data_IF_611921917563
#
_entry.id   IF_611921917563
#
_cell.length_a   1.000
_cell.length_b   1.000
_cell.length_c   1.000
_cell.angle_alpha   90.00
_cell.angle_beta   90.00
_cell.angle_gamma   90.00
#
_symmetry.space_group_name_H-M   'P 1'
#
loop_
_entity.id
_entity.type
_entity.pdbx_description
1 polymer ?
#
# COMPACT_ATOMS: atom_id res chain seq x y z
N UNK A 1 -27.39 -15.57 -25.49
CA UNK A 1 -26.38 -14.22 -25.63
C UNK A 1 -26.10 -14.49 -23.70
N UNK A 2 -25.08 -14.91 -23.32
CA UNK A 2 -24.81 -15.53 -21.79
C UNK A 2 -24.02 -14.05 -21.11
N UNK A 3 -24.77 -13.00 -20.52
CA UNK A 3 -24.26 -12.04 -19.72
C UNK A 3 -23.34 -12.69 -18.34
N UNK A 4 -21.71 -12.51 -18.80
CA UNK A 4 -21.17 -13.48 -17.48
C UNK A 4 -21.65 -12.57 -16.60
N UNK A 5 -22.02 -12.45 -15.56
CA UNK A 5 -21.94 -12.20 -14.66
C UNK A 5 -20.51 -12.25 -13.84
N UNK A 6 -19.98 -11.37 -13.57
CA UNK A 6 -18.33 -11.33 -12.57
C UNK A 6 -18.77 -11.57 -11.45
N UNK A 7 -18.67 -12.94 -10.68
CA UNK A 7 -19.09 -13.31 -9.89
C UNK A 7 -18.59 -12.41 -9.10
N UNK A 8 -19.29 -11.60 -7.64
CA UNK A 8 -18.88 -10.65 -7.14
C UNK A 8 -18.09 -11.80 -5.83
N UNK A 9 -17.09 -11.45 -5.73
CA UNK A 9 -16.05 -12.03 -4.54
C UNK A 9 -16.93 -11.40 -3.51
N UNK A 10 -17.48 -11.63 -2.88
CA UNK A 10 -18.06 -11.14 -1.48
C UNK A 10 -16.40 -10.55 -0.42
N UNK A 11 -15.93 -9.79 -0.52
CA UNK A 11 -14.61 -9.59 0.40
C UNK A 11 -15.67 -8.97 2.12
N UNK A 12 -14.90 -9.35 2.75
CA UNK A 12 -15.61 -8.33 3.99
C UNK A 12 -15.60 -7.58 4.12
N UNK A 13 -16.09 -6.02 4.74
CA UNK A 13 -15.26 -4.83 4.91
C UNK A 13 -13.79 -5.03 5.60
N UNK A 14 -14.01 -6.02 6.90
CA UNK A 14 -12.50 -6.26 6.84
C UNK A 14 -11.63 -6.87 6.24
N UNK A 15 -11.57 -7.07 4.66
CA UNK A 15 -10.70 -7.65 3.95
C UNK A 15 -10.40 -6.60 3.21
N UNK A 16 -11.42 -5.93 2.64
CA UNK A 16 -11.10 -4.54 1.73
C UNK A 16 -10.39 -3.28 2.76
N UNK A 17 -10.59 -3.24 3.71
CA UNK A 17 -9.68 -2.57 4.46
C UNK A 17 -8.72 -2.90 4.62
N UNK A 18 -8.29 -4.41 5.15
CA UNK A 18 -7.18 -4.64 4.93
C UNK A 18 -6.21 -4.54 3.59
N UNK A 19 -6.57 -4.67 2.90
CA UNK A 19 -5.69 -4.76 1.80
C UNK A 19 -5.36 -3.67 0.99
N UNK A 20 -6.70 -2.80 0.77
CA UNK A 20 -6.22 -1.24 0.67
C UNK A 20 -5.61 -0.43 1.85
N UNK A 21 -5.25 -0.88 3.01
CA UNK A 21 -4.37 -0.20 4.00
C UNK A 21 -3.37 -0.95 3.60
N UNK A 22 -2.74 -2.08 3.48
CA UNK A 22 -1.24 -2.76 2.60
C UNK A 22 -1.20 -2.02 1.98
N UNK A 23 -2.16 -1.90 0.41
CA UNK A 23 -1.58 -1.28 -0.88
C UNK A 23 -1.24 0.34 -0.64
N UNK A 24 -1.39 0.97 0.75
CA UNK A 24 -1.22 2.71 0.90
C UNK A 24 -0.02 2.58 1.68
N UNK A 25 0.14 1.47 2.57
CA UNK A 25 1.63 0.85 3.26
C UNK A 25 2.69 1.17 2.06
N UNK A 26 2.38 -0.30 1.30
CA UNK A 26 3.69 -0.56 0.06
C UNK A 26 3.99 0.58 -0.64
N UNK A 27 2.95 1.53 -0.92
CA UNK A 27 3.40 2.67 -2.03
C UNK A 27 3.64 3.91 -0.97
N UNK A 28 3.47 4.28 0.20
CA UNK A 28 4.32 5.09 1.06
C UNK A 28 5.68 4.73 1.28
N UNK A 29 5.54 3.59 1.34
CA UNK A 29 7.22 2.82 2.27
C UNK A 29 7.12 3.22 3.36
N UNK A 30 5.64 3.19 4.10
CA UNK A 30 5.44 3.27 5.63
C UNK A 30 5.50 1.87 6.21
N UNK A 31 6.18 1.98 7.19
CA UNK A 31 6.47 0.40 7.96
C UNK A 31 5.59 0.14 9.05
N UNK A 32 5.08 -1.22 9.72
CA UNK A 32 5.11 -1.90 10.59
C UNK A 32 4.90 -0.48 11.97
N UNK A 33 5.77 -0.53 12.07
CA UNK A 33 6.19 0.05 13.26
C UNK A 33 5.41 1.91 13.72
N UNK A 34 5.30 2.43 12.39
CA UNK A 34 5.14 3.90 11.68
C UNK A 34 3.19 3.79 12.46
N UNK A 35 2.95 2.65 11.35
CA UNK A 35 1.52 2.33 10.95
C UNK A 35 1.19 1.92 12.85
N UNK A 36 1.96 1.41 13.69
CA UNK A 36 1.90 1.08 14.75
C UNK A 36 1.02 2.33 15.85
N UNK A 37 2.35 3.47 15.50
CA UNK A 37 2.35 4.76 16.37
C UNK A 37 1.23 5.11 15.80
N UNK A 38 0.53 5.44 14.28
CA UNK A 38 -0.50 5.60 14.10
C UNK A 38 -1.37 5.35 14.50
N UNK A 39 -1.65 4.10 14.77
CA UNK A 39 -3.04 3.31 15.49
C UNK A 39 -2.58 3.33 16.78
N UNK A 40 -1.78 4.18 17.75
CA UNK A 40 -1.41 3.59 19.01
C UNK A 40 -1.27 2.59 19.38
N UNK A 41 -0.98 1.42 19.01
CA UNK A 41 -0.69 0.35 19.60
C UNK A 41 0.82 -0.48 19.32
N UNK A 42 0.83 -1.98 19.55
CA UNK A 42 2.04 -2.52 19.10
C UNK A 42 2.25 -2.75 18.13
N UNK A 43 3.10 -3.20 17.59
CA UNK A 43 3.26 -4.07 16.27
C UNK A 43 2.83 -5.07 15.56
N UNK A 44 2.82 -5.60 16.68
CA UNK A 44 2.38 -7.13 16.66
C UNK A 44 0.36 -7.07 16.54
N UNK A 45 0.03 -6.39 16.99
CA UNK A 45 -1.75 -5.93 16.90
C UNK A 45 -1.73 -5.14 15.51
N UNK A 46 -0.58 -4.51 14.65
CA UNK A 46 -0.67 -4.26 13.55
C UNK A 46 -0.66 -5.26 12.63
N UNK A 47 0.30 -6.24 12.45
CA UNK A 47 0.76 -7.84 12.06
C UNK A 47 -0.64 -8.28 11.79
N UNK A 48 -1.66 -8.72 13.05
CA UNK A 48 -2.61 -9.36 12.77
C UNK A 48 -3.64 -8.74 12.22
N UNK A 49 -3.68 -7.50 12.58
CA UNK A 49 -4.88 -6.42 11.76
C UNK A 49 -4.73 -6.76 9.93
N UNK A 50 -3.09 -7.05 9.44
CA UNK A 50 -2.65 -6.78 8.06
C UNK A 50 -2.96 -8.28 8.24
N UNK A 51 -2.90 -9.11 8.64
CA UNK A 51 -3.19 -10.77 8.12
C UNK A 51 -4.47 -11.17 8.26
N UNK A 52 -5.45 -9.67 8.66
CA UNK A 52 -7.36 -9.98 8.89
C UNK A 52 -7.43 -11.04 9.85
N UNK A 53 -6.73 -11.00 10.99
CA UNK A 53 -6.36 -11.87 12.28
C UNK A 53 -7.48 -11.60 13.17
N UNK A 54 -7.48 -10.05 12.72
CA UNK A 54 -8.36 -8.86 14.17
C UNK A 54 -8.49 -8.27 12.97
N UNK A 55 -10.12 -7.39 13.77
CA UNK A 55 -11.04 -6.67 13.29
C UNK A 55 -10.20 -5.68 13.00
N UNK A 56 -10.35 -4.81 11.72
CA UNK A 56 -10.13 -3.24 11.93
C UNK A 56 -11.47 -2.12 12.60
N UNK A 57 -11.28 -1.49 13.28
CA UNK A 57 -12.17 -0.66 13.74
C UNK A 57 -12.42 0.56 12.65
N UNK A 58 -13.55 1.52 13.46
CA UNK A 58 -14.08 2.68 12.49
C UNK A 58 -13.08 3.63 13.32
N UNK A 59 -12.64 3.66 14.07
CA UNK A 59 -11.39 4.77 14.55
C UNK A 59 -10.18 4.29 13.92
N UNK A 60 -10.05 3.29 13.59
CA UNK A 60 -8.41 2.60 13.42
C UNK A 60 -8.40 3.10 11.60
N UNK A 61 -9.57 2.80 11.06
CA UNK A 61 -9.85 3.25 9.75
C UNK A 61 -9.83 5.50 9.67
N UNK A 62 -10.67 6.14 10.70
CA UNK A 62 -10.26 7.41 10.30
C UNK A 62 -8.85 7.80 10.80
N UNK A 63 -8.71 7.06 11.72
CA UNK A 63 -6.90 7.48 12.13
C UNK A 63 -5.59 7.15 10.89
N UNK A 64 -5.96 6.17 10.09
CA UNK A 64 -5.14 5.69 9.25
C UNK A 64 -5.58 6.75 8.24
N UNK A 65 -6.85 7.00 7.69
CA UNK A 65 -7.14 8.01 6.29
C UNK A 65 -6.37 9.46 7.16
N UNK A 66 -6.59 10.03 7.79
CA UNK A 66 -5.91 10.99 8.60
C UNK A 66 -4.30 11.36 8.21
N UNK A 67 -3.93 10.41 8.94
CA UNK A 67 -2.18 10.25 8.86
C UNK A 67 -2.07 9.72 7.24
N UNK A 68 -2.92 9.27 6.58
CA UNK A 68 -2.53 9.39 4.72
C UNK A 68 -2.98 10.81 3.92
N UNK A 69 -4.13 11.47 4.74
CA UNK A 69 -4.63 12.92 3.98
C UNK A 69 -5.61 12.81 2.96
N UNK A 70 -6.42 11.39 3.56
CA UNK A 70 -6.85 10.82 2.49
C UNK A 70 -8.64 10.38 3.39
N UNK A 71 -9.73 10.73 2.39
CA UNK A 71 -11.38 10.13 3.03
C UNK A 71 -11.56 8.96 3.55
N UNK A 72 -11.85 8.66 4.39
CA UNK A 72 -12.01 7.24 5.66
C UNK A 72 -12.70 6.62 4.45
N UNK A 73 -13.99 7.17 3.75
CA UNK A 73 -14.57 6.27 2.79
C UNK A 73 -13.75 5.48 1.39
N UNK A 74 -12.37 6.34 1.54
CA UNK A 74 -11.35 5.64 0.49
C UNK A 74 -11.14 4.33 1.07
N UNK A 75 -10.66 4.07 1.96
CA UNK A 75 -10.06 2.93 2.46
C UNK A 75 -11.29 1.45 2.39
N UNK A 76 -12.69 2.11 2.77
CA UNK A 76 -13.79 1.30 2.16
C UNK A 76 -14.24 0.78 1.06
N UNK A 77 -13.56 1.45 -0.23
CA UNK A 77 -14.06 1.24 -1.05
C UNK A 77 -13.45 0.05 -1.80
N UNK A 78 -14.41 -0.78 -2.71
CA UNK A 78 -13.23 -2.18 -3.28
C UNK A 78 -12.09 -1.91 -4.01
N UNK A 79 -11.29 -3.04 -3.55
CA UNK A 79 -9.90 -2.65 -4.30
C UNK A 79 -9.87 -2.80 -5.72
N UNK A 80 -10.46 -3.36 -6.29
CA UNK A 80 -10.89 -2.93 -8.24
C UNK A 80 -10.86 -1.78 -8.61
N UNK A 81 -11.68 -0.93 -7.81
CA UNK A 81 -11.83 0.74 -7.86
C UNK A 81 -10.92 1.16 -7.31
N UNK A 82 -10.07 0.98 -6.31
CA UNK A 82 -8.92 1.28 -5.68
C UNK A 82 -7.83 1.47 -6.57
N UNK A 83 -7.28 0.35 -7.14
CA UNK A 83 -6.02 0.06 -8.23
C UNK A 83 -6.92 0.78 -9.83
N UNK A 84 -8.17 1.32 -9.98
CA UNK A 84 -8.75 1.50 -11.09
C UNK A 84 -8.34 3.57 -10.89
N UNK A 85 -8.12 3.60 -9.50
CA UNK A 85 -8.14 5.34 -9.13
C UNK A 85 -6.87 5.20 -9.07
N UNK A 86 -5.75 4.52 -8.53
CA UNK A 86 -4.74 4.80 -7.85
C UNK A 86 -3.64 4.87 -9.36
N UNK A 87 -4.35 4.28 -10.27
CA UNK A 87 -3.55 4.20 -11.89
C UNK A 87 -4.07 5.34 -12.56
N UNK A 88 -5.14 6.16 -12.57
CA UNK A 88 -5.72 7.20 -12.91
C UNK A 88 -4.57 8.72 -12.53
N UNK A 89 -4.55 8.48 -10.87
CA UNK A 89 -3.52 9.29 -10.24
C UNK A 89 -2.01 9.40 -10.72
N UNK A 90 -1.30 7.85 -11.04
CA UNK A 90 -0.34 8.11 -11.56
C UNK A 90 0.08 8.38 -13.05
N UNK A 91 -0.97 8.14 -14.05
CA UNK A 91 -1.44 8.59 -15.35
C UNK A 91 -1.25 10.42 -15.39
N UNK A 92 -1.91 11.46 -14.34
CA UNK A 92 -1.82 12.44 -14.64
C UNK A 92 -0.75 13.16 -13.77
N UNK A 93 0.55 12.64 -13.44
CA UNK A 93 1.87 12.91 -13.48
C UNK A 93 2.65 13.00 -14.67
N UNK A 94 3.17 13.65 -15.40
CA UNK A 94 4.09 13.70 -16.15
C UNK A 94 5.34 13.32 -15.12
N UNK A 95 5.70 12.03 -14.84
CA UNK A 95 7.30 11.67 -14.49
C UNK A 95 8.13 12.96 -14.39
N UNK A 96 8.26 14.01 -13.51
CA UNK A 96 9.44 14.92 -13.65
C UNK A 96 10.53 14.18 -13.32
N UNK A 97 11.57 13.94 -14.02
CA UNK A 97 12.56 13.05 -13.86
C UNK A 97 13.75 13.76 -12.68
N UNK A 98 13.51 13.02 -11.61
CA UNK A 98 14.36 13.49 -10.46
C UNK A 98 14.20 12.18 -9.45
N UNK A 99 15.14 11.80 -9.58
CA UNK A 99 15.53 10.50 -8.03
C UNK A 99 15.70 8.64 -8.50
N UNK A 100 16.62 8.86 -9.37
CA UNK A 100 16.91 7.45 -9.36
C UNK A 100 18.80 7.88 -8.57
N UNK A 101 18.44 7.81 -7.37
CA UNK A 101 19.62 7.12 -6.53
C UNK A 101 19.79 6.15 -6.84
N UNK A 102 20.86 5.18 -7.60
CA UNK A 102 21.58 4.58 -7.29
C UNK A 102 22.24 3.89 -9.25
N UNK A 103 23.02 4.68 -9.71
CA UNK A 103 23.47 4.50 -11.01
C UNK A 103 24.91 4.02 -10.01
N UNK A 104 24.87 2.43 -10.48
CA UNK A 104 25.79 1.58 -9.79
C UNK A 104 26.70 1.71 -11.34
N UNK A 105 27.25 2.65 -11.08
CA UNK A 105 28.80 2.85 -12.22
C UNK A 105 29.46 2.45 -11.24
N UNK A 106 30.44 1.26 -11.32
CA UNK A 106 31.27 0.78 -11.08
C UNK A 106 32.25 0.05 -12.01
N UNK A 107 32.66 0.59 -13.30
CA UNK A 107 33.44 -0.24 -13.76
C UNK A 107 34.69 0.44 -13.30
N UNK A 108 35.68 -0.36 -12.66
CA UNK A 108 37.39 -0.20 -12.55
C UNK A 108 37.70 -1.74 -12.51
N UNK A 109 38.52 -2.02 -13.05
CA UNK A 109 39.30 -3.00 -13.11
C UNK A 109 39.46 -3.88 -11.78
N UNK A 110 39.65 -5.04 -12.41
CA UNK A 110 39.70 -6.19 -11.10
C UNK A 110 40.61 -7.37 -11.72
N UNK A 111 41.76 -7.33 -12.33
CA UNK A 111 43.05 -8.30 -12.45
C UNK A 111 44.34 -7.38 -11.58
N UNK A 112 45.16 -7.65 -11.29
CA UNK A 112 46.22 -8.16 -10.71
C UNK A 112 47.35 -8.10 -11.52
N UNK A 113 48.18 -7.69 -11.92
CA UNK A 113 49.39 -8.44 -12.88
C UNK A 113 50.24 -9.65 -11.96
N UNK A 114 49.62 -10.49 -12.74
CA UNK A 114 50.45 -11.60 -12.51
C UNK A 114 51.62 -11.36 -12.96
N UNK A 115 52.85 -11.72 -12.58
CA UNK A 115 54.31 -11.61 -12.69
C UNK A 115 54.92 -12.77 -13.54
#
# INVERSE_FOLDING_TARGET
>A
MSTLVKQQTSYSLNDIVTVNISMFVGTLGVTQAELATILGVNQPSVNRRLKGQTEWKLSDVDAVAEAFGISSARLLTEPDEMDAIMARKLDKHPADGSHRVGALARSKGFEPPTF
#
